data_IF_632698301583
#
_entry.id   IF_632698301583
#
_cell.length_a   1.000
_cell.length_b   1.000
_cell.length_c   1.000
_cell.angle_alpha   90.00
_cell.angle_beta   90.00
_cell.angle_gamma   90.00
#
_symmetry.space_group_name_H-M   'P 1'
#
loop_
_entity.id
_entity.type
_entity.pdbx_description
1 polymer ?
#
# COMPACT_ATOMS: atom_id res chain seq x y z
N UNK A 1 -0.13 -32.27 -18.59
CA UNK A 1 0.23 -32.43 -18.37
C UNK A 1 0.26 -31.84 -17.56
N UNK A 2 0.61 -31.93 -17.72
CA UNK A 2 0.35 -31.41 -16.86
C UNK A 2 0.46 -30.44 -17.09
N UNK A 3 0.04 -30.30 -16.86
CA UNK A 3 -0.11 -29.89 -15.90
C UNK A 3 -0.21 -28.83 -16.36
N UNK A 4 0.06 -28.80 -17.15
CA UNK A 4 -1.06 -28.13 -17.23
C UNK A 4 -1.79 -27.59 -16.71
N UNK A 5 -1.87 -27.99 -16.12
CA UNK A 5 -3.23 -26.89 -14.88
C UNK A 5 -3.02 -26.35 -14.18
N UNK A 6 -3.96 -26.01 -13.31
CA UNK A 6 -4.35 -24.53 -12.87
C UNK A 6 -3.18 -24.61 -11.92
N UNK A 7 -2.29 -23.43 -11.17
CA UNK A 7 -1.58 -23.15 -10.97
C UNK A 7 -1.65 -23.59 -9.22
N UNK A 8 -0.84 -23.99 -7.97
CA UNK A 8 -1.33 -24.21 -6.58
C UNK A 8 -1.84 -22.68 -6.14
N UNK A 9 -2.56 -22.81 -5.43
CA UNK A 9 -2.36 -21.09 -4.45
C UNK A 9 -0.60 -20.90 -3.96
N UNK A 10 -0.19 -21.83 -3.52
CA UNK A 10 1.21 -21.39 -3.54
C UNK A 10 1.87 -20.73 -4.74
N UNK A 11 1.65 -21.44 -5.89
CA UNK A 11 2.74 -21.11 -7.00
C UNK A 11 1.76 -20.08 -7.25
N UNK A 12 0.22 -19.32 -7.46
CA UNK A 12 0.11 -18.52 -7.89
C UNK A 12 0.38 -16.98 -6.69
N UNK A 13 1.02 -17.04 -5.76
CA UNK A 13 1.21 -16.35 -4.45
C UNK A 13 2.97 -16.25 -4.77
N UNK A 14 3.85 -16.41 -5.21
CA UNK A 14 4.65 -16.79 -5.60
C UNK A 14 4.78 -15.87 -6.66
N UNK A 15 3.83 -16.18 -7.43
CA UNK A 15 3.93 -15.55 -9.29
C UNK A 15 3.21 -14.06 -8.74
N UNK A 16 2.49 -14.00 -8.03
CA UNK A 16 2.00 -12.57 -7.70
C UNK A 16 3.33 -11.84 -6.90
N UNK A 17 3.87 -12.18 -5.87
CA UNK A 17 5.04 -11.41 -5.01
C UNK A 17 6.37 -11.12 -6.21
N UNK A 18 5.99 -12.19 -7.08
CA UNK A 18 6.98 -11.62 -8.02
C UNK A 18 7.15 -10.53 -8.81
N UNK A 19 5.99 -10.67 -9.33
CA UNK A 19 5.22 -8.99 -10.05
C UNK A 19 5.26 -7.96 -9.47
N UNK A 20 4.76 -8.02 -8.09
CA UNK A 20 4.65 -6.74 -7.17
C UNK A 20 6.34 -6.07 -7.29
N UNK A 21 6.81 -6.94 -7.61
CA UNK A 21 8.24 -5.99 -7.42
C UNK A 21 9.05 -4.72 -8.38
N UNK A 22 7.76 -5.13 -9.07
CA UNK A 22 7.38 -3.49 -10.16
C UNK A 22 6.92 -2.78 -9.35
N UNK A 23 7.47 -1.58 -8.92
CA UNK A 23 6.72 -0.36 -7.92
C UNK A 23 5.45 0.14 -8.66
N UNK A 24 5.39 -0.10 -10.07
CA UNK A 24 3.98 0.23 -10.81
C UNK A 24 2.96 -0.64 -10.54
N UNK A 25 3.37 -2.07 -10.82
CA UNK A 25 2.34 -3.13 -10.21
C UNK A 25 1.97 -3.40 -9.14
N UNK A 26 2.81 -2.75 -8.23
CA UNK A 26 2.06 -2.70 -6.86
C UNK A 26 1.37 -1.62 -6.07
N UNK A 27 1.62 -0.15 -6.86
CA UNK A 27 0.63 0.50 -6.81
C UNK A 27 -0.73 0.63 -7.27
N UNK A 28 -0.40 -0.18 -8.40
CA UNK A 28 -2.04 -0.84 -8.94
C UNK A 28 -2.64 -1.82 -8.42
N UNK A 29 -2.03 -2.31 -7.77
CA UNK A 29 -2.24 -3.78 -7.20
C UNK A 29 -2.95 -3.21 -5.96
N UNK A 30 -2.66 -2.34 -4.95
CA UNK A 30 -3.07 -1.62 -3.95
C UNK A 30 -4.29 -0.67 -4.17
N UNK A 31 -3.97 0.34 -5.08
CA UNK A 31 -5.49 1.19 -5.73
C UNK A 31 -6.70 0.13 -6.13
N UNK A 32 -6.06 -0.95 -6.67
CA UNK A 32 -7.39 -1.81 -6.97
C UNK A 32 -8.21 -2.57 -5.81
N UNK A 33 -7.52 -2.64 -4.99
CA UNK A 33 -8.03 -3.22 -3.90
C UNK A 33 -8.57 -2.03 -2.97
N UNK A 34 -8.59 -1.27 -2.79
CA UNK A 34 -8.85 0.01 -1.89
C UNK A 34 -10.37 0.36 -2.91
N UNK A 35 -10.29 -0.08 -4.08
CA UNK A 35 -11.56 0.43 -4.89
C UNK A 35 -12.57 -0.99 -4.84
N UNK A 36 -12.18 -1.93 -3.54
CA UNK A 36 -13.24 -3.19 -4.27
C UNK A 36 -14.81 -2.53 -2.66
N UNK A 37 -15.68 -3.34 -3.57
CA UNK A 37 -17.07 -2.27 -3.14
C UNK A 37 -17.53 -3.20 -1.71
N UNK A 38 -17.20 -4.27 -2.02
CA UNK A 38 -17.33 -5.27 -0.78
C UNK A 38 -16.57 -6.46 -0.15
N UNK A 39 -15.46 -5.80 0.38
CA UNK A 39 -14.17 -6.38 0.72
C UNK A 39 -14.39 -7.47 2.13
N UNK A 40 -13.68 -8.73 1.45
CA UNK A 40 -13.53 -9.44 2.84
C UNK A 40 -13.04 -8.62 3.93
N UNK A 41 -12.61 -9.12 5.09
CA UNK A 41 -11.61 -8.66 6.12
C UNK A 41 -10.90 -8.81 5.90
N UNK A 42 -10.34 -9.53 5.19
CA UNK A 42 -8.74 -9.78 5.23
C UNK A 42 -7.93 -9.81 3.70
N UNK A 43 -8.91 -8.84 3.22
CA UNK A 43 -8.31 -8.62 1.65
C UNK A 43 -7.12 -7.46 1.81
N UNK A 44 -7.41 -6.57 2.07
CA UNK A 44 -6.43 -5.35 2.32
C UNK A 44 -5.41 -5.53 2.88
N UNK A 45 -5.40 -6.36 4.04
CA UNK A 45 -3.87 -6.74 4.81
C UNK A 45 -2.94 -7.65 3.91
N UNK A 46 -3.93 -8.86 3.35
CA UNK A 46 -3.12 -9.57 2.54
C UNK A 46 -2.58 -9.00 1.34
N UNK A 47 -3.31 -7.88 0.82
CA UNK A 47 -2.83 -7.24 0.16
C UNK A 47 -1.54 -6.67 0.28
N UNK A 48 -1.48 -5.78 1.33
CA UNK A 48 -0.02 -5.08 2.16
C UNK A 48 1.04 -6.00 2.12
N UNK A 49 0.52 -7.29 2.90
CA UNK A 49 1.10 -7.98 3.11
C UNK A 49 2.36 -8.31 1.73
N UNK A 50 1.79 -8.76 0.83
CA UNK A 50 2.40 -9.56 -0.36
C UNK A 50 3.22 -8.21 -0.83
N UNK A 51 2.98 -6.98 -0.94
CA UNK A 51 3.79 -6.09 -1.43
C UNK A 51 4.93 -5.94 -0.76
N UNK A 52 4.71 -6.30 1.00
CA UNK A 52 5.80 -5.63 1.93
C UNK A 52 6.86 -7.23 1.86
N UNK A 53 6.16 -8.52 1.30
CA UNK A 53 6.98 -9.22 1.00
C UNK A 53 7.83 -9.29 0.04
N UNK A 54 7.41 -8.74 -1.26
CA UNK A 54 8.14 -8.27 -2.58
C UNK A 54 9.25 -7.57 -2.18
N UNK A 55 8.98 -6.40 -1.03
CA UNK A 55 9.90 -5.73 -1.36
C UNK A 55 11.03 -5.96 -0.08
N UNK A 56 10.74 -6.92 0.87
CA UNK A 56 11.83 -7.80 1.66
C UNK A 56 12.10 -8.58 0.83
N UNK A 57 12.29 -9.63 0.09
CA UNK A 57 12.70 -10.03 -1.28
C UNK A 57 13.97 -9.45 -2.30
N UNK A 58 13.14 -7.91 -2.41
CA UNK A 58 14.36 -7.16 -2.91
C UNK A 58 14.88 -6.28 -1.98
N UNK A 59 15.11 -6.69 -1.01
CA UNK A 59 16.04 -5.76 0.34
C UNK A 59 16.23 -4.59 -0.04
N UNK A 60 14.71 -4.09 -0.02
CA UNK A 60 14.89 -2.62 -0.16
C UNK A 60 13.36 -2.22 0.86
N UNK A 61 12.87 -2.84 2.08
CA UNK A 61 12.08 -2.34 2.60
C UNK A 61 13.47 -1.71 4.18
N UNK A 62 12.74 -0.51 4.05
CA UNK A 62 13.21 0.26 5.38
C UNK A 62 12.50 -0.29 6.64
N UNK A 63 13.89 0.22 7.66
CA UNK A 63 12.98 -0.03 9.64
C UNK A 63 12.26 0.69 9.25
N UNK A 64 11.90 2.01 8.91
CA UNK A 64 10.71 2.59 9.14
C UNK A 64 9.08 1.93 8.55
N UNK A 65 9.37 1.26 7.81
CA UNK A 65 8.63 0.85 7.03
C UNK A 65 8.19 -0.60 7.72
N UNK A 66 8.75 -1.25 7.94
CA UNK A 66 8.98 -2.50 8.89
C UNK A 66 7.84 -2.31 9.88
N UNK A 67 8.55 -0.91 10.70
CA UNK A 67 7.32 -0.32 12.00
C UNK A 67 6.37 -0.04 11.63
N UNK A 68 6.03 0.77 10.35
CA UNK A 68 4.93 0.92 10.29
C UNK A 68 3.58 -0.02 9.67
N UNK A 69 4.71 -1.04 8.96
CA UNK A 69 3.59 -2.49 8.71
C UNK A 69 3.47 -2.74 9.82
N UNK A 70 3.88 -3.11 10.51
CA UNK A 70 3.43 -4.06 11.83
C UNK A 70 2.57 -3.24 12.37
N UNK A 71 2.32 -1.98 12.90
CA UNK A 71 1.22 -1.22 13.27
C UNK A 71 0.13 -1.35 12.56
N UNK A 72 0.50 -1.07 11.01
CA UNK A 72 -1.19 -1.78 10.68
C UNK A 72 -1.59 -2.46 9.92
N UNK A 73 -0.36 -3.33 10.24
CA UNK A 73 -1.03 -5.22 9.74
C UNK A 73 -2.14 -6.24 11.22
N UNK A 74 -1.57 -4.84 12.64
CA UNK A 74 -2.28 -5.31 13.60
C UNK A 74 -3.56 -4.85 13.71
N UNK A 75 -3.56 -3.52 13.30
CA UNK A 75 -4.81 -2.55 13.12
C UNK A 75 -5.96 -3.08 12.04
N UNK A 76 -5.60 -3.53 10.65
CA UNK A 76 -5.84 -4.40 10.06
C UNK A 76 -6.45 -5.80 10.48
N UNK A 77 -5.79 -6.30 11.23
CA UNK A 77 -6.17 -8.16 11.81
C UNK A 77 -7.58 -7.89 12.73
N UNK A 78 -7.53 -6.41 13.23
CA UNK A 78 -8.65 -6.06 14.08
C UNK A 78 -9.86 -5.54 13.09
N UNK A 79 -9.51 -4.51 12.31
CA UNK A 79 -10.81 -3.76 11.99
C UNK A 79 -10.97 -4.33 10.25
N UNK A 80 -10.24 -5.00 9.96
CA UNK A 80 -10.54 -5.32 8.29
C UNK A 80 -10.02 -3.98 7.28
N UNK A 81 -9.96 -3.35 7.99
CA UNK A 81 -9.54 -1.89 7.66
C UNK A 81 -10.89 -1.34 6.96
N UNK A 82 -12.03 -1.43 7.80
CA UNK A 82 -13.20 -0.65 7.65
C UNK A 82 -13.03 0.72 7.63
N UNK A 83 -12.14 1.09 8.10
CA UNK A 83 -12.11 2.92 8.42
C UNK A 83 -11.53 3.32 7.31
N UNK A 84 -10.43 2.74 6.37
CA UNK A 84 -9.81 2.99 5.25
C UNK A 84 -11.12 2.80 4.23
N UNK A 85 -11.74 2.02 3.88
CA UNK A 85 -12.90 2.20 3.14
C UNK A 85 -14.33 2.71 3.07
N UNK A 86 -14.08 3.26 4.54
CA UNK A 86 -14.97 4.55 4.70
C UNK A 86 -14.36 5.65 4.42
N UNK A 87 -13.27 5.67 4.31
CA UNK A 87 -12.90 6.98 4.07
C UNK A 87 -12.88 6.83 2.03
N UNK A 88 -12.10 5.78 1.49
CA UNK A 88 -12.34 5.87 -0.15
C UNK A 88 -13.87 6.17 -0.40
N UNK A 89 -14.92 5.87 0.56
CA UNK A 89 -16.30 5.41 -0.02
C UNK A 89 -16.63 7.22 0.44
N UNK A 90 -16.27 8.36 1.05
CA UNK A 90 -16.37 9.50 1.35
C UNK A 90 -16.07 10.34 0.62
N UNK A 91 -14.59 10.08 0.14
CA UNK A 91 -14.02 10.64 -0.88
C UNK A 91 -14.93 10.76 -2.32
N UNK A 92 -15.35 9.26 -2.48
CA UNK A 92 -16.28 9.35 -3.96
C UNK A 92 -17.03 9.93 -3.44
N UNK A 93 -17.77 10.18 -2.40
CA UNK A 93 -19.20 10.62 -2.44
C UNK A 93 -18.94 12.12 -2.79
N UNK A 94 -17.92 13.01 -2.05
CA UNK A 94 -17.56 13.91 -2.67
C UNK A 94 -17.07 14.31 -3.87
N UNK A 95 -17.29 13.36 -4.66
CA UNK A 95 -16.39 13.99 -6.14
C UNK A 95 -14.80 13.49 -6.12
N UNK A 96 -14.12 13.44 -5.13
CA UNK A 96 -12.93 12.53 -5.09
C UNK A 96 -12.57 11.62 -5.67
N UNK A 97 -11.05 11.27 -6.06
CA UNK A 97 -10.67 9.98 -6.34
C UNK A 97 -8.96 9.57 -5.93
N UNK A 98 -9.32 8.70 -4.89
CA UNK A 98 -8.23 8.16 -4.02
C UNK A 98 -7.18 7.72 -4.72
N UNK A 99 -5.92 7.67 -4.92
CA UNK A 99 -5.00 7.09 -6.32
C UNK A 99 -3.41 6.77 -5.67
N UNK A 100 -3.24 5.83 -5.82
CA UNK A 100 -1.90 5.31 -5.32
C UNK A 100 -0.91 5.49 -6.58
N UNK A 101 0.09 5.75 -6.44
CA UNK A 101 1.23 6.12 -7.29
C UNK A 101 2.42 5.94 -7.04
N UNK A 102 3.41 5.54 -7.74
CA UNK A 102 4.86 5.58 -7.38
C UNK A 102 5.20 6.98 -7.03
N UNK A 103 5.72 7.02 -5.87
CA UNK A 103 6.54 8.47 -5.47
C UNK A 103 8.10 8.63 -6.11
N UNK A 104 7.94 10.04 -6.68
CA UNK A 104 8.88 10.60 -7.15
C UNK A 104 10.52 10.29 -6.34
N UNK A 105 11.59 10.35 -7.02
CA UNK A 105 12.74 9.57 -5.73
C UNK A 105 13.04 10.66 -5.38
N UNK A 106 12.93 11.86 -6.04
CA UNK A 106 13.71 13.08 -5.59
C UNK A 106 12.88 13.60 -4.64
N UNK A 107 11.50 13.39 -4.49
CA UNK A 107 10.55 14.01 -3.76
C UNK A 107 10.89 13.54 -2.39
N UNK A 108 11.09 12.00 -2.31
CA UNK A 108 11.37 11.65 -1.59
C UNK A 108 12.97 11.86 -0.46
N UNK A 109 13.91 12.39 -1.67
CA UNK A 109 15.08 12.66 -0.78
C UNK A 109 15.29 14.04 -0.05
N UNK A 110 14.24 14.74 -1.11
CA UNK A 110 14.26 16.40 -0.23
C UNK A 110 13.44 16.07 1.01
N UNK A 111 11.76 14.97 0.60
CA UNK A 111 11.68 14.89 2.33
C UNK A 111 12.60 14.42 3.41
N UNK A 112 13.14 13.76 3.53
CA UNK A 112 14.19 13.26 4.17
C UNK A 112 15.02 14.48 4.46
N UNK A 113 15.61 15.35 3.69
CA UNK A 113 16.46 15.78 4.20
C UNK A 113 16.25 17.20 4.49
N UNK A 114 14.88 17.71 4.69
CA UNK A 114 13.79 18.60 5.76
C UNK A 114 13.42 17.92 6.62
N UNK A 115 13.90 16.96 6.76
CA UNK A 115 13.48 16.29 7.96
C UNK A 115 13.35 17.14 9.56
N UNK A 116 12.98 17.54 9.51
CA UNK A 116 12.81 19.11 10.06
C UNK A 116 12.16 20.00 9.70
N UNK A 117 11.68 19.85 9.92
CA UNK A 117 10.89 21.16 9.76
C UNK A 117 9.98 21.28 9.76
N UNK A 118 9.54 21.23 9.69
CA UNK A 118 8.79 21.89 9.41
C UNK A 118 7.91 22.31 9.00
N UNK A 119 7.50 22.13 9.36
CA UNK A 119 6.42 22.10 9.69
C UNK A 119 6.36 23.24 9.04
N UNK A 120 6.54 23.69 8.98
CA UNK A 120 5.91 24.40 8.26
C UNK A 120 5.53 24.39 7.87
N UNK A 121 5.37 24.30 8.00
CA UNK A 121 4.37 24.32 7.42
C UNK A 121 4.35 24.36 6.77
N UNK A 122 3.72 24.44 7.12
CA UNK A 122 3.49 24.72 7.09
C UNK A 122 3.06 25.06 7.12
N UNK A 123 2.67 24.97 6.93
CA UNK A 123 2.56 25.82 6.56
C UNK A 123 2.10 26.28 6.32
N UNK A 124 2.34 26.39 6.40
CA UNK A 124 1.20 26.94 6.41
C UNK A 124 1.13 27.38 6.37
N UNK A 125 0.96 27.40 5.98
CA UNK A 125 -0.03 28.23 6.16
C UNK A 125 -0.23 28.02 6.27
N UNK A 126 -0.20 28.28 6.43
CA UNK A 126 -1.24 28.45 5.95
C UNK A 126 -1.58 28.69 5.69
N UNK A 127 -1.47 28.99 5.87
CA UNK A 127 -1.88 29.14 5.71
C UNK A 127 -2.16 29.52 6.18
N UNK A 128 -2.30 29.70 6.04
CA UNK A 128 -2.21 30.12 5.24
C UNK A 128 -2.27 30.67 5.03
#
# INVERSE_FOLDING_TARGET
>A
MKDVKAPTSHSYSEYLIESLKEPEESAGYIGAILEEKDPEPALLRNAIRNVIEAQIRMNVLSESAKEYHEKLDQMLTESGGSEIYSLVELLEALGFKLEITVADVELLAESESTDFVESELSRAPANL
#
